data_IF_053679967382
#
_entry.id   IF_053679967382
#
_cell.length_a   1.000
_cell.length_b   1.000
_cell.length_c   1.000
_cell.angle_alpha   90.00
_cell.angle_beta   90.00
_cell.angle_gamma   90.00
#
_symmetry.space_group_name_H-M   'P 1'
#
loop_
_entity.id
_entity.type
_entity.pdbx_description
1 polymer ?
#
# COMPACT_ATOMS: atom_id res chain seq x y z
N UNK A 1 -37.78 -8.14 -30.07
CA UNK A 1 -36.80 -8.55 -29.76
C UNK A 1 -35.68 -7.88 -29.07
N UNK A 2 -35.24 -6.56 -30.13
CA UNK A 2 -34.87 -4.99 -29.59
C UNK A 2 -35.02 -4.40 -28.13
N UNK A 3 -36.72 -4.11 -27.89
CA UNK A 3 -37.27 -4.01 -26.89
C UNK A 3 -37.01 -4.19 -25.49
N UNK A 4 -36.49 -5.81 -25.88
CA UNK A 4 -36.21 -6.60 -24.52
C UNK A 4 -34.74 -6.25 -24.37
N UNK A 5 -33.80 -6.41 -25.48
CA UNK A 5 -32.20 -5.92 -25.36
C UNK A 5 -32.20 -4.36 -24.48
N UNK A 6 -32.80 -3.62 -24.54
CA UNK A 6 -32.81 -2.18 -24.44
C UNK A 6 -33.32 -2.04 -23.20
N UNK A 7 -34.68 -2.46 -22.78
CA UNK A 7 -34.63 -2.45 -21.38
C UNK A 7 -33.83 -3.32 -20.12
N UNK A 8 -33.15 -4.98 -21.00
CA UNK A 8 -32.07 -5.46 -20.20
C UNK A 8 -30.89 -4.21 -19.83
N UNK A 9 -30.43 -3.63 -20.65
CA UNK A 9 -29.62 -2.51 -20.58
C UNK A 9 -30.09 -1.36 -19.38
N UNK A 10 -31.15 -1.10 -19.22
CA UNK A 10 -31.35 -0.02 -18.62
C UNK A 10 -31.77 -0.42 -16.91
N UNK A 11 -31.98 -1.28 -16.99
CA UNK A 11 -31.94 -2.28 -16.02
C UNK A 11 -30.21 -2.52 -15.34
N UNK A 12 -30.19 -3.29 -16.02
CA UNK A 12 -28.52 -3.16 -15.69
C UNK A 12 -27.57 -1.91 -15.26
N UNK A 13 -27.56 -0.80 -15.95
CA UNK A 13 -27.29 0.11 -15.95
C UNK A 13 -27.46 0.81 -14.63
N UNK A 14 -28.79 0.83 -14.36
CA UNK A 14 -29.46 1.40 -13.30
C UNK A 14 -28.92 0.78 -11.93
N UNK A 15 -28.91 -0.77 -12.26
CA UNK A 15 -28.23 -1.74 -10.87
C UNK A 15 -26.51 -1.16 -10.76
N UNK A 16 -26.22 -0.84 -11.91
CA UNK A 16 -24.84 -0.62 -11.61
C UNK A 16 -24.55 0.62 -11.29
N UNK A 17 -25.26 1.80 -11.34
CA UNK A 17 -25.49 3.18 -11.19
C UNK A 17 -25.39 3.18 -9.25
N UNK A 18 -26.54 2.51 -9.22
CA UNK A 18 -26.98 2.09 -7.47
C UNK A 18 -25.48 1.15 -6.67
N UNK A 19 -25.21 0.41 -7.19
CA UNK A 19 -23.97 -0.14 -6.76
C UNK A 19 -23.13 0.97 -6.61
N UNK A 20 -22.59 1.39 -7.48
CA UNK A 20 -21.33 2.40 -7.49
C UNK A 20 -21.94 3.24 -6.57
N UNK A 21 -23.23 4.39 -6.83
CA UNK A 21 -23.45 4.99 -5.36
C UNK A 21 -23.43 4.74 -3.96
N UNK A 22 -23.82 3.19 -3.58
CA UNK A 22 -23.37 2.48 -2.33
C UNK A 22 -21.93 3.26 -2.06
N UNK A 23 -21.27 2.50 -2.56
CA UNK A 23 -19.56 2.59 -2.50
C UNK A 23 -19.26 3.78 -2.45
N UNK A 24 -19.37 4.79 -3.31
CA UNK A 24 -19.21 6.45 -3.28
C UNK A 24 -19.94 6.91 -1.36
N UNK A 25 -20.88 6.75 -1.25
CA UNK A 25 -21.74 6.68 -0.24
C UNK A 25 -20.82 6.61 1.46
N UNK A 26 -20.44 5.08 1.03
CA UNK A 26 -19.65 4.47 2.34
C UNK A 26 -18.26 5.08 2.18
N UNK A 27 -18.04 5.15 0.73
CA UNK A 27 -15.83 5.98 1.34
C UNK A 27 -16.32 7.13 1.73
N UNK A 28 -17.23 8.20 1.12
CA UNK A 28 -17.07 9.77 1.81
C UNK A 28 -17.65 9.49 3.30
N UNK A 29 -18.32 8.68 3.72
CA UNK A 29 -18.97 8.54 5.11
C UNK A 29 -17.33 8.13 5.69
N UNK A 30 -16.58 7.06 5.73
CA UNK A 30 -15.90 6.46 6.17
C UNK A 30 -14.63 7.80 6.25
N UNK A 31 -14.19 8.51 5.40
CA UNK A 31 -13.23 9.37 5.48
C UNK A 31 -14.15 10.87 6.50
N UNK A 32 -14.98 11.16 6.33
CA UNK A 32 -15.65 11.84 6.50
C UNK A 32 -15.13 12.45 8.26
N UNK A 33 -14.85 13.67 8.18
CA UNK A 33 -14.20 13.95 9.80
C UNK A 33 -15.28 15.53 9.94
N UNK A 34 -15.50 15.01 11.42
CA UNK A 34 -16.47 16.31 12.35
C UNK A 34 -15.46 17.16 12.74
N UNK A 35 -14.97 18.43 12.78
CA UNK A 35 -14.85 19.35 12.64
C UNK A 35 -14.78 20.53 13.31
N UNK A 36 -14.92 21.12 14.06
CA UNK A 36 -16.50 22.58 14.49
C UNK A 36 -17.82 22.36 13.69
N UNK A 37 -18.28 21.34 14.35
CA UNK A 37 -19.51 21.22 13.70
C UNK A 37 -20.24 21.19 12.44
N UNK A 38 -19.06 20.82 11.75
CA UNK A 38 -19.05 20.81 10.12
C UNK A 38 -18.03 19.76 9.96
N UNK A 39 -19.01 18.68 8.83
CA UNK A 39 -18.23 17.71 8.21
C UNK A 39 -17.42 17.92 6.79
N UNK A 40 -16.12 17.92 7.50
CA UNK A 40 -15.09 18.44 6.32
C UNK A 40 -15.08 16.52 5.50
N UNK A 41 -14.88 16.50 4.41
CA UNK A 41 -14.28 15.20 3.77
C UNK A 41 -13.23 15.75 2.71
N UNK A 42 -11.92 15.04 2.89
CA UNK A 42 -10.83 15.05 2.33
C UNK A 42 -11.18 14.16 1.19
N UNK A 43 -10.96 14.92 -0.31
CA UNK A 43 -11.48 12.95 -1.45
C UNK A 43 -10.21 12.46 -1.94
N UNK A 44 -9.12 13.65 -1.10
CA UNK A 44 -7.76 12.32 -1.70
C UNK A 44 -7.39 11.69 -0.56
N UNK A 45 -8.28 11.11 0.56
CA UNK A 45 -8.03 10.27 1.29
C UNK A 45 -8.93 8.97 1.06
N UNK A 46 -9.86 9.26 -0.64
CA UNK A 46 -10.42 8.35 -1.47
C UNK A 46 -9.28 7.93 -1.94
N UNK A 47 -8.54 6.51 -1.89
CA UNK A 47 -7.81 5.71 -2.86
C UNK A 47 -8.35 5.35 -3.54
N UNK A 48 -8.50 5.37 -5.03
CA UNK A 48 -8.73 4.92 -6.04
C UNK A 48 -8.26 3.61 -6.66
N UNK A 49 -8.20 2.59 -6.81
CA UNK A 49 -7.32 1.35 -7.58
C UNK A 49 -8.33 0.74 -8.61
N UNK A 50 -7.65 0.44 -10.03
CA UNK A 50 -8.52 0.27 -11.33
C UNK A 50 -7.50 -1.37 -11.52
N UNK A 51 -8.56 -2.03 -10.91
CA UNK A 51 -7.78 -3.54 -12.04
C UNK A 51 -9.02 -4.28 -13.18
N UNK A 52 -8.54 -4.52 -14.47
CA UNK A 52 -8.97 -5.38 -15.53
C UNK A 52 -9.46 -6.83 -14.88
N UNK A 53 -10.31 -7.36 -15.48
CA UNK A 53 -11.33 -8.28 -15.13
C UNK A 53 -12.11 -8.80 -14.33
N UNK A 54 -13.06 -9.21 -14.26
CA UNK A 54 -13.97 -9.96 -13.43
C UNK A 54 -14.96 -8.47 -13.57
N UNK A 55 -16.57 -8.48 -12.93
CA UNK A 55 -17.38 -8.08 -13.09
C UNK A 55 -16.92 -6.43 -12.15
N UNK A 56 -17.83 -5.48 -12.55
CA UNK A 56 -18.18 -4.33 -11.35
C UNK A 56 -19.12 -4.53 -10.04
N UNK A 57 -18.93 -5.51 -10.34
CA UNK A 57 -20.09 -6.18 -9.07
C UNK A 57 -18.58 -6.55 -8.20
N UNK A 58 -17.36 -7.18 -8.54
CA UNK A 58 -16.71 -7.08 -7.81
C UNK A 58 -15.61 -5.93 -6.79
N UNK A 59 -15.97 -5.31 -7.70
CA UNK A 59 -15.35 -3.66 -6.89
C UNK A 59 -15.69 -3.26 -5.13
N UNK A 60 -15.20 -2.87 -4.45
CA UNK A 60 -15.17 -3.66 -3.60
C UNK A 60 -14.71 -2.21 -2.50
N UNK A 61 -15.12 -1.43 -1.17
CA UNK A 61 -14.39 -0.55 -0.48
C UNK A 61 -14.19 -1.44 0.64
N UNK A 62 -12.27 -0.83 1.01
CA UNK A 62 -12.01 -1.58 1.53
C UNK A 62 -11.19 -0.69 3.10
N UNK A 63 -11.74 -0.87 3.89
CA UNK A 63 -10.90 -0.26 5.13
C UNK A 63 -10.07 -0.26 5.38
N UNK A 64 -9.27 0.78 4.99
CA UNK A 64 -7.85 0.77 4.65
C UNK A 64 -7.05 0.68 3.45
N UNK A 65 -5.91 0.35 3.38
CA UNK A 65 -5.09 0.41 1.78
C UNK A 65 -4.83 -0.32 1.57
N UNK A 66 -4.92 -0.08 -0.11
CA UNK A 66 -4.65 -1.30 -1.49
C UNK A 66 -3.23 -0.31 -2.17
N UNK A 67 -2.58 -1.96 -1.65
CA UNK A 67 -1.15 -0.93 -2.81
C UNK A 67 -0.93 -1.61 -3.81
N UNK A 68 -0.92 -1.77 -5.19
CA UNK A 68 -0.28 -1.88 -6.44
C UNK A 68 1.21 -2.40 -6.13
N UNK A 69 1.11 -3.31 -5.32
CA UNK A 69 2.74 -4.19 -4.78
C UNK A 69 2.28 -5.36 -4.23
N UNK A 70 3.60 -6.13 -4.96
CA UNK A 70 3.96 -7.55 -4.24
C UNK A 70 4.92 -7.34 -2.59
N UNK A 71 4.87 -8.32 -2.29
CA UNK A 71 6.05 -8.56 -1.37
C UNK A 71 7.31 -8.70 -2.13
N UNK A 72 8.28 -7.77 -1.62
CA UNK A 72 9.93 -8.39 -2.00
C UNK A 72 10.20 -9.41 -2.32
N UNK A 73 10.04 -10.35 -1.65
CA UNK A 73 10.70 -11.91 -1.36
C UNK A 73 10.17 -13.16 -1.24
N UNK A 74 9.99 -13.83 -2.19
CA UNK A 74 8.85 -14.96 -2.31
C UNK A 74 9.20 -16.14 -0.51
N UNK A 75 9.92 -15.63 0.17
CA UNK A 75 10.29 -16.84 1.70
C UNK A 75 9.46 -15.73 2.75
N UNK A 76 9.20 -14.43 1.99
CA UNK A 76 8.52 -13.61 2.95
C UNK A 76 6.92 -14.30 3.36
N UNK A 77 6.09 -14.22 4.83
CA UNK A 77 4.49 -14.41 4.79
C UNK A 77 3.48 -14.09 3.80
N UNK A 78 3.14 -14.81 3.15
CA UNK A 78 1.55 -13.66 2.36
C UNK A 78 0.76 -12.97 3.46
N UNK A 79 0.71 -13.22 4.66
CA UNK A 79 -0.38 -12.65 5.38
C UNK A 79 -0.12 -12.38 6.93
N UNK A 80 0.06 -11.60 6.76
CA UNK A 80 0.27 -10.73 8.60
C UNK A 80 -0.84 -10.63 9.23
N UNK A 81 -1.24 -11.19 10.53
CA UNK A 81 -1.92 -10.16 11.42
C UNK A 81 -1.42 -9.83 12.30
N UNK A 82 -2.42 -8.66 13.40
CA UNK A 82 -1.88 -7.91 14.22
C UNK A 82 -0.41 -6.87 13.28
N UNK A 83 -0.68 -6.51 12.04
CA UNK A 83 0.32 -5.57 11.79
C UNK A 83 0.70 -4.30 12.87
N UNK A 84 2.19 -4.55 12.53
CA UNK A 84 3.20 -3.39 13.19
C UNK A 84 3.99 -2.79 12.05
N UNK A 85 3.11 -1.77 11.81
CA UNK A 85 3.70 -1.37 10.03
C UNK A 85 4.70 -0.14 10.17
N UNK A 86 6.41 -0.31 9.59
CA UNK A 86 7.43 0.84 9.61
C UNK A 86 6.72 1.21 8.13
N UNK A 87 6.79 2.34 8.09
CA UNK A 87 6.89 3.59 6.65
C UNK A 87 8.07 3.89 7.08
N UNK A 88 9.01 3.57 5.88
CA UNK A 88 10.16 4.04 5.53
C UNK A 88 10.41 4.76 4.74
N UNK A 89 11.04 6.33 4.59
CA UNK A 89 11.21 6.86 2.99
C UNK A 89 12.72 6.84 3.09
N UNK A 90 13.89 5.83 3.36
CA UNK A 90 14.77 5.78 3.09
C UNK A 90 15.29 4.41 2.17
N UNK A 91 16.54 4.33 1.69
CA UNK A 91 16.51 2.90 1.48
C UNK A 91 17.42 2.30 1.92
N UNK A 92 17.06 1.15 2.07
CA UNK A 92 17.07 0.12 2.86
C UNK A 92 18.80 -1.23 2.14
N UNK A 93 19.49 0.10 1.99
CA UNK A 93 20.66 -0.41 1.47
C UNK A 93 22.13 0.12 2.07
N UNK A 94 23.32 -0.43 1.86
CA UNK A 94 24.10 0.16 1.78
C UNK A 94 24.37 1.44 1.32
N UNK A 95 24.96 2.57 2.08
CA UNK A 95 24.74 3.93 1.54
C UNK A 95 26.37 4.06 0.95
N UNK A 96 26.05 4.39 -0.54
CA UNK A 96 27.24 4.52 -1.47
C UNK A 96 28.11 5.95 -0.98
N UNK A 97 28.90 6.26 -0.40
CA UNK A 97 29.56 7.02 -0.48
C UNK A 97 29.00 8.50 -1.09
N UNK A 98 28.76 9.69 -1.64
CA UNK A 98 28.23 10.63 -2.73
C UNK A 98 29.72 11.05 -3.22
N UNK A 99 30.81 10.63 -3.05
CA UNK A 99 32.25 11.11 -3.30
C UNK A 99 31.95 9.72 -4.18
N UNK A 100 32.41 10.01 -5.44
CA UNK A 100 33.30 8.93 -6.59
C UNK A 100 34.62 8.19 -5.93
N UNK A 101 34.91 8.01 -4.96
CA UNK A 101 36.29 7.32 -3.76
C UNK A 101 35.99 5.66 -4.77
N UNK A 102 36.52 5.47 -5.78
CA UNK A 102 37.15 4.65 -6.63
C UNK A 102 38.10 3.55 -5.50
N UNK A 103 37.92 3.38 -4.73
CA UNK A 103 38.23 2.09 -3.59
C UNK A 103 39.03 0.79 -4.39
N UNK A 104 39.92 0.97 -4.97
CA UNK A 104 41.01 0.56 -5.57
C UNK A 104 41.52 -0.49 -4.67
N UNK A 105 40.50 -1.47 -4.53
CA UNK A 105 40.83 -3.00 -3.71
C UNK A 105 41.74 -3.94 -4.96
N UNK A 106 42.93 -4.31 -3.80
CA UNK A 106 44.34 -4.96 -5.16
C UNK A 106 44.27 -6.28 -3.93
N UNK A 107 43.65 -6.36 -2.87
CA UNK A 107 43.80 -7.98 -1.90
C UNK A 107 43.07 -8.53 -1.84
N UNK A 108 42.47 -9.68 -2.27
CA UNK A 108 41.72 -10.19 -2.01
C UNK A 108 40.79 -10.76 -0.45
N UNK A 109 41.53 -10.58 0.49
CA UNK A 109 41.25 -10.16 1.77
C UNK A 109 40.86 -8.79 2.28
N UNK A 110 41.69 -7.79 1.68
CA UNK A 110 40.68 -7.02 1.68
C UNK A 110 39.43 -6.73 1.16
N UNK A 111 38.94 -7.50 -0.06
CA UNK A 111 37.90 -7.01 -0.54
C UNK A 111 36.56 -8.14 0.52
N UNK A 112 37.09 -9.42 0.52
CA UNK A 112 35.97 -10.16 1.87
C UNK A 112 35.58 -9.28 2.93
N UNK A 113 36.95 -8.73 3.50
CA UNK A 113 36.60 -7.47 4.67
C UNK A 113 35.76 -6.68 4.60
N UNK A 114 35.44 -6.12 3.31
CA UNK A 114 34.76 -4.92 2.87
C UNK A 114 33.30 -5.62 2.73
N UNK A 115 33.40 -6.42 2.13
CA UNK A 115 31.83 -7.56 1.86
C UNK A 115 31.19 -7.89 3.06
N UNK A 116 32.28 -8.45 3.96
CA UNK A 116 31.57 -8.73 5.42
C UNK A 116 30.85 -7.69 6.14
N UNK A 117 31.86 -6.11 6.27
CA UNK A 117 31.42 -5.12 6.60
C UNK A 117 30.28 -4.53 6.18
N UNK A 118 29.84 -4.13 4.81
CA UNK A 118 28.79 -4.24 3.83
C UNK A 118 27.49 -5.27 4.53
N UNK A 119 27.63 -6.39 4.34
CA UNK A 119 26.77 -7.37 4.93
C UNK A 119 26.36 -7.23 6.84
N UNK A 120 27.30 -6.78 7.39
CA UNK A 120 26.85 -6.59 8.61
C UNK A 120 26.22 -5.36 8.92
N UNK A 121 26.45 -4.20 8.06
CA UNK A 121 25.64 -3.53 8.09
C UNK A 121 24.29 -3.39 7.39
N UNK A 122 23.87 -3.59 6.50
CA UNK A 122 22.30 -4.80 6.03
C UNK A 122 21.99 -5.09 7.01
N UNK A 123 22.37 -5.85 8.08
CA UNK A 123 21.92 -7.22 9.05
C UNK A 123 21.57 -6.14 10.40
N UNK A 124 22.41 -5.15 10.90
CA UNK A 124 21.92 -4.29 11.62
C UNK A 124 20.90 -3.14 11.09
N UNK A 125 20.95 -2.74 10.11
CA UNK A 125 19.60 -2.26 9.95
C UNK A 125 17.99 -3.01 9.66
N UNK A 126 18.26 -4.32 9.57
CA UNK A 126 17.08 -5.53 9.64
C UNK A 126 16.97 -5.31 10.93
N UNK A 127 18.30 -5.79 12.22
CA UNK A 127 18.03 -5.85 13.27
C UNK A 127 17.27 -5.12 14.29
N UNK A 128 17.47 -3.42 13.85
CA UNK A 128 16.88 -2.52 14.12
C UNK A 128 15.67 -2.45 13.68
N UNK A 129 14.79 -2.37 12.43
CA UNK A 129 13.72 -2.87 12.66
C UNK A 129 13.50 -3.40 13.07
N UNK A 130 13.58 -4.67 13.38
CA UNK A 130 12.72 -6.02 13.84
C UNK A 130 12.56 -5.56 15.48
N UNK A 131 13.89 -5.00 15.77
CA UNK A 131 14.22 -4.64 17.55
C UNK A 131 12.67 -3.49 17.95
N UNK A 132 12.60 -2.67 16.57
CA UNK A 132 11.28 -1.32 16.65
C UNK A 132 9.69 -2.42 17.19
N UNK A 133 9.93 -3.82 16.76
CA UNK A 133 8.78 -4.81 16.55
C UNK A 133 7.77 -4.62 15.67
N UNK A 134 7.97 -3.94 14.40
CA UNK A 134 7.55 -3.75 13.02
C UNK A 134 7.56 -5.85 12.71
N UNK A 135 6.60 -5.91 12.17
CA UNK A 135 6.15 -6.87 11.71
C UNK A 135 6.10 -7.17 9.83
N UNK A 136 5.68 -5.44 9.38
CA UNK A 136 5.72 -5.57 8.35
C UNK A 136 6.41 -4.11 8.13
N UNK A 137 7.18 -3.52 6.77
CA UNK A 137 8.12 -2.71 6.15
C UNK A 137 7.64 -2.14 4.63
N UNK A 138 7.01 -1.51 4.91
CA UNK A 138 6.66 -0.50 3.78
C UNK A 138 7.46 0.43 3.22
N UNK A 139 8.70 0.44 2.09
CA UNK A 139 9.88 1.30 2.27
C UNK A 139 9.20 2.04 0.80
N UNK A 140 9.69 3.50 0.48
CA UNK A 140 9.60 4.51 -0.40
C UNK A 140 10.61 4.06 -1.43
N UNK A 141 11.74 3.96 -1.09
CA UNK A 141 12.72 3.64 -1.73
C UNK A 141 13.12 1.86 -2.09
N UNK A 142 14.60 1.80 -2.33
CA UNK A 142 14.98 0.33 -2.73
C UNK A 142 14.69 -0.38 -1.57
N UNK A 143 14.77 -1.76 -1.35
CA UNK A 143 15.28 -2.83 -0.18
C UNK A 143 16.39 -3.66 -1.26
N UNK A 144 17.85 -3.66 -0.49
CA UNK A 144 18.97 -4.62 -0.53
C UNK A 144 18.47 -6.02 -0.89
N UNK A 145 18.68 -6.92 -2.03
CA UNK A 145 18.49 -7.77 -1.93
C UNK A 145 18.85 -9.06 -0.63
N UNK A 146 19.51 -8.48 -0.13
CA UNK A 146 20.20 -9.39 1.22
C UNK A 146 19.32 -8.87 2.55
N UNK A 147 19.15 -7.56 2.38
CA UNK A 147 18.19 -7.13 3.42
C UNK A 147 16.48 -7.41 3.47
N UNK A 148 15.98 -7.86 1.78
CA UNK A 148 14.85 -8.68 1.55
C UNK A 148 14.99 -10.20 2.21
N UNK A 149 16.32 -11.16 2.21
CA UNK A 149 16.68 -12.02 2.75
C UNK A 149 16.79 -12.31 4.21
N UNK A 150 17.21 -11.37 4.80
CA UNK A 150 17.06 -11.53 6.45
C UNK A 150 15.78 -11.08 6.83
N UNK A 151 14.63 -9.99 6.47
CA UNK A 151 13.48 -9.88 6.82
C UNK A 151 12.80 -11.18 6.34
N UNK A 152 13.02 -12.20 5.19
CA UNK A 152 12.35 -13.03 4.94
C UNK A 152 12.33 -14.39 5.95
N UNK A 153 14.13 -14.24 6.59
CA UNK A 153 14.23 -15.08 7.50
C UNK A 153 13.57 -14.93 8.83
N UNK A 154 13.42 -13.57 9.24
CA UNK A 154 12.62 -13.02 10.45
C UNK A 154 11.08 -12.67 10.24
N UNK A 155 10.49 -13.36 9.28
CA UNK A 155 8.84 -13.49 9.10
C UNK A 155 8.42 -11.83 8.82
N UNK A 156 9.21 -10.83 8.44
CA UNK A 156 8.75 -9.88 7.48
C UNK A 156 8.38 -9.60 6.82
N UNK A 157 6.93 -9.20 6.81
CA UNK A 157 6.44 -8.70 5.17
C UNK A 157 7.24 -7.29 4.71
N UNK A 158 7.61 -7.32 3.65
CA UNK A 158 8.55 -6.22 2.67
C UNK A 158 7.82 -6.21 1.64
N UNK A 159 7.54 -4.17 1.01
CA UNK A 159 7.27 -3.56 0.17
C UNK A 159 8.40 -2.53 -0.08
N UNK A 160 8.93 -2.39 -1.62
CA UNK A 160 9.64 -1.58 -1.88
C UNK A 160 8.63 -0.91 -3.01
N UNK A 161 9.45 0.22 -2.93
CA UNK A 161 8.86 1.15 -4.00
C UNK A 161 7.80 1.71 -3.88
N UNK A 162 6.75 1.84 -2.78
CA UNK A 162 5.49 3.20 -2.36
C UNK A 162 5.80 4.32 -2.96
N UNK A 163 4.71 4.64 -3.44
CA UNK A 163 4.52 5.69 -4.19
C UNK A 163 4.14 6.76 -2.81
N UNK A 164 4.78 8.55 -2.92
CA UNK A 164 4.87 8.94 -2.22
C UNK A 164 3.36 9.23 -1.35
N UNK A 165 2.40 9.50 -2.20
CA UNK A 165 1.27 9.41 -1.82
C UNK A 165 0.86 7.93 -1.00
N UNK A 166 1.04 6.90 -1.38
CA UNK A 166 0.99 5.24 -0.87
C UNK A 166 1.49 5.65 0.69
N UNK A 167 2.90 6.18 1.09
CA UNK A 167 3.23 6.41 2.34
C UNK A 167 2.63 7.59 3.00
N UNK A 168 1.87 8.70 2.94
CA UNK A 168 1.02 9.43 2.83
C UNK A 168 -0.27 9.11 3.76
N UNK A 169 -1.40 8.29 2.41
CA UNK A 169 -2.31 7.35 2.77
C UNK A 169 -2.19 6.37 4.00
N UNK A 170 -1.21 5.53 4.01
CA UNK A 170 -0.79 4.57 4.97
C UNK A 170 -0.79 5.10 6.29
N UNK A 171 0.19 6.26 6.06
CA UNK A 171 0.70 6.99 7.81
C UNK A 171 -0.83 7.65 8.48
N UNK A 172 -1.94 7.84 7.72
CA UNK A 172 -3.15 8.47 7.82
C UNK A 172 -3.98 7.28 8.45
N UNK A 173 -4.48 6.48 7.45
CA UNK A 173 -5.22 4.50 7.68
C UNK A 173 -4.17 4.11 8.97
N UNK A 174 -3.17 4.07 9.67
CA UNK A 174 -2.69 3.10 10.32
C UNK A 174 -2.08 4.09 11.84
N UNK A 175 -2.22 4.91 11.44
CA UNK A 175 -1.61 6.33 12.69
C UNK A 175 -0.51 6.10 13.10
N UNK A 176 0.43 5.63 11.18
CA UNK A 176 2.39 5.76 11.76
C UNK A 176 2.77 6.94 10.92
N UNK A 177 3.62 6.78 11.40
CA UNK A 177 4.82 7.48 10.79
C UNK A 177 5.52 7.37 9.96
N UNK A 178 5.83 8.00 9.31
CA UNK A 178 6.62 8.19 8.20
C UNK A 178 8.22 8.35 8.02
N UNK A 179 9.14 7.44 8.76
CA UNK A 179 10.50 7.40 9.16
C UNK A 179 11.66 7.66 8.37
N UNK A 180 12.06 8.93 7.83
CA UNK A 180 13.45 8.86 7.18
C UNK A 180 15.19 8.50 7.25
N UNK A 181 15.08 8.24 8.81
CA UNK A 181 16.04 7.32 9.21
C UNK A 181 15.98 6.38 10.57
N UNK A 182 16.12 4.85 9.67
CA UNK A 182 16.16 3.81 10.08
C UNK A 182 16.38 4.17 11.60
N UNK A 183 17.36 4.21 12.38
CA UNK A 183 18.17 4.08 13.50
C UNK A 183 17.24 5.29 14.59
N UNK A 184 16.30 5.71 13.92
CA UNK A 184 15.06 6.89 14.65
C UNK A 184 13.62 5.78 14.81
N UNK A 185 13.73 5.13 14.12
CA UNK A 185 12.58 3.88 14.56
C UNK A 185 12.33 3.51 15.76
N UNK A 186 11.27 3.84 15.77
CA UNK A 186 10.71 3.54 17.47
C UNK A 186 9.15 2.60 17.49
N UNK A 187 8.45 2.15 18.27
CA UNK A 187 7.77 1.43 18.60
C UNK A 187 6.99 2.61 18.44
N UNK A 188 6.71 3.91 18.78
CA UNK A 188 5.57 4.30 18.95
C UNK A 188 5.51 5.08 17.21
N UNK A 189 6.06 5.14 16.68
CA UNK A 189 5.96 4.88 15.45
C UNK A 189 5.49 4.09 14.28
N UNK A 190 5.20 3.00 14.51
CA UNK A 190 4.78 1.83 13.76
C UNK A 190 3.04 2.04 13.25
N UNK A 191 2.55 2.10 12.33
CA UNK A 191 1.23 2.06 12.27
C UNK A 191 1.05 0.79 12.45
N UNK A 192 -0.36 0.46 12.33
CA UNK A 192 -1.54 -0.56 12.87
C UNK A 192 -2.46 -1.19 12.45
N UNK A 193 -2.72 -2.21 11.96
CA UNK A 193 -3.46 -3.08 11.24
C UNK A 193 -3.95 -4.21 11.78
N UNK A 194 -5.54 -4.73 11.60
CA UNK A 194 -5.57 -5.79 11.74
C UNK A 194 -4.82 -7.26 10.93
N UNK A 195 -4.75 -6.68 9.84
CA UNK A 195 -3.89 -7.80 8.59
C UNK A 195 -3.56 -6.98 7.46
N UNK A 196 -2.27 -7.81 7.00
CA UNK A 196 -1.82 -7.46 6.04
C UNK A 196 -1.52 -8.00 5.18
N UNK A 197 -2.00 -8.03 3.71
CA UNK A 197 -1.82 -10.09 2.82
C UNK A 197 -1.87 -9.32 1.80
N UNK A 198 -1.26 -10.61 0.72
CA UNK A 198 -1.13 -10.54 -0.55
C UNK A 198 -2.26 -11.42 -0.93
N UNK A 199 -3.06 -10.26 -2.26
CA UNK A 199 -4.03 -10.62 -3.00
C UNK A 199 -3.57 -10.74 -4.17
N UNK A 200 -3.66 -11.77 -4.97
CA UNK A 200 -3.71 -11.87 -6.25
C UNK A 200 -5.36 -11.37 -6.88
N UNK A 201 -5.17 -10.34 -7.56
CA UNK A 201 -6.14 -9.17 -8.53
C UNK A 201 -5.89 -9.42 -9.89
N UNK A 202 -6.57 -10.24 -10.35
CA UNK A 202 -6.55 -10.39 -11.81
C UNK A 202 -4.93 -10.88 -11.86
N UNK A 203 -4.15 -10.66 -13.24
CA UNK A 203 -3.09 -10.41 -13.35
C UNK A 203 -1.96 -10.31 -12.27
N UNK A 204 -2.35 -9.80 -11.20
CA UNK A 204 -1.32 -9.06 -10.04
C UNK A 204 -1.47 -9.16 -9.11
N UNK A 205 -0.43 -9.03 -8.41
CA UNK A 205 -0.15 -9.22 -6.77
C UNK A 205 -0.19 -8.09 -6.29
N UNK A 206 -1.07 -7.94 -5.24
CA UNK A 206 -1.52 -6.69 -4.82
C UNK A 206 -1.24 -6.63 -2.96
N UNK A 207 -1.07 -5.84 -2.60
CA UNK A 207 -1.03 -5.92 -0.94
C UNK A 207 -2.12 -5.19 -0.77
N UNK A 208 -3.12 -5.78 0.49
CA UNK A 208 -4.10 -5.02 1.34
C UNK A 208 -3.98 -4.65 2.55
N UNK A 209 -3.73 -3.68 3.34
CA UNK A 209 -3.91 -3.51 4.53
C UNK A 209 -4.94 -2.76 4.78
N UNK A 210 -5.82 -3.60 6.03
CA UNK A 210 -7.02 -3.89 6.49
C UNK A 210 -7.39 -3.99 8.09
N UNK A 211 -8.17 -3.23 8.58
CA UNK A 211 -8.51 -3.28 9.89
C UNK A 211 -8.01 -1.95 10.38
N UNK A 212 -8.00 -1.24 9.89
CA UNK A 212 -6.95 0.22 10.85
C UNK A 212 -8.12 0.52 11.32
N UNK A 213 -8.03 0.95 12.88
CA UNK A 213 -9.20 1.22 14.02
C UNK A 213 -9.71 2.65 13.86
N UNK A 214 -8.47 3.88 13.12
CA UNK A 214 -9.36 4.74 12.95
C UNK A 214 -8.63 5.35 11.66
N UNK A 215 -9.44 4.50 10.68
CA UNK A 215 -8.59 4.93 9.19
C UNK A 215 -9.29 6.43 8.60
N UNK A 216 -8.73 7.05 8.36
CA UNK A 216 -8.87 8.72 7.90
C UNK A 216 -8.67 8.44 6.41
N UNK A 217 -8.24 7.30 6.43
CA UNK A 217 -8.11 7.00 4.49
C UNK A 217 -8.41 5.84 4.03
N UNK A 218 -9.10 5.41 3.11
CA UNK A 218 -9.72 3.99 2.53
C UNK A 218 -9.28 4.04 1.22
N UNK A 219 -9.23 2.86 0.60
CA UNK A 219 -9.28 2.58 -0.78
C UNK A 219 -11.00 1.18 -1.32
N UNK A 220 -10.89 2.53 -2.64
CA UNK A 220 -11.95 1.61 -3.24
C UNK A 220 -11.34 0.55 -4.83
N UNK A 221 -11.31 -0.47 -4.54
CA UNK A 221 -11.40 -1.12 -5.91
C UNK A 221 -12.15 -1.69 -6.82
N UNK A 222 -11.91 -1.07 -8.16
CA UNK A 222 -12.97 -0.66 -8.95
C UNK A 222 -12.19 -2.11 -9.89
N UNK A 223 -13.21 -2.59 -10.33
CA UNK A 223 -13.23 -4.05 -11.30
C UNK A 223 -14.58 -3.74 -12.58
N UNK A 224 -13.71 -4.39 -13.92
CA UNK A 224 -14.13 -4.30 -14.98
C UNK A 224 -13.87 -5.31 -16.03
N UNK A 225 -14.56 -5.89 -17.12
CA UNK A 225 -14.04 -7.06 -18.06
C UNK A 225 -12.66 -6.33 -18.56
N UNK A 226 -12.98 -5.72 -19.34
CA UNK A 226 -11.88 -4.33 -19.97
C UNK A 226 -11.53 -3.02 -19.22
N UNK A 227 -9.99 -2.54 -19.21
CA UNK A 227 -9.46 -1.89 -19.16
C UNK A 227 -10.49 0.14 -19.67
N UNK A 228 -11.26 -0.21 -20.67
CA UNK A 228 -12.23 1.33 -21.25
C UNK A 228 -13.46 0.88 -20.57
N UNK A 229 -13.85 -0.03 -19.76
CA UNK A 229 -14.65 -0.10 -18.99
C UNK A 229 -14.47 0.42 -17.61
N UNK A 230 -13.21 -0.16 -16.95
CA UNK A 230 -12.91 0.45 -15.86
C UNK A 230 -12.58 1.76 -16.06
N UNK A 231 -12.42 2.26 -16.71
CA UNK A 231 -12.24 3.98 -16.96
C UNK A 231 -13.28 4.66 -17.03
N UNK A 232 -13.40 3.92 -17.51
CA UNK A 232 -15.45 4.47 -17.66
C UNK A 232 -16.20 4.44 -15.93
N UNK A 233 -16.02 3.08 -15.08
CA UNK A 233 -16.26 3.12 -14.22
C UNK A 233 -15.39 4.11 -13.07
N UNK A 234 -14.35 4.59 -13.36
CA UNK A 234 -13.37 5.32 -12.36
C UNK A 234 -13.94 6.72 -12.65
N UNK A 235 -14.48 7.12 -13.86
CA UNK A 235 -15.12 8.72 -14.23
C UNK A 235 -15.98 8.59 -13.33
N UNK A 236 -17.38 7.72 -13.51
CA UNK A 236 -18.67 7.92 -12.77
C UNK A 236 -18.57 7.98 -11.31
N UNK A 237 -17.16 6.98 -10.94
CA UNK A 237 -16.94 7.22 -9.49
C UNK A 237 -16.73 8.78 -9.22
N UNK A 238 -15.60 9.15 -9.60
CA UNK A 238 -14.94 10.55 -9.71
C UNK A 238 -15.83 11.92 -9.36
N UNK A 239 -16.68 11.30 -10.52
CA UNK A 239 -17.98 12.52 -10.68
C UNK A 239 -19.19 12.46 -9.49
N UNK A 240 -19.12 10.98 -8.77
CA UNK A 240 -20.50 10.80 -8.14
C UNK A 240 -19.86 11.01 -6.74
N UNK A 241 -18.62 10.86 -5.97
CA UNK A 241 -17.90 11.32 -5.16
C UNK A 241 -17.98 12.70 -4.69
N UNK A 242 -17.58 13.48 -5.97
CA UNK A 242 -18.02 14.84 -5.96
C UNK A 242 -19.39 15.70 -5.75
N UNK A 243 -20.07 14.47 -6.18
CA UNK A 243 -21.16 15.37 -5.80
C UNK A 243 -21.94 14.84 -4.50
N UNK A 244 -21.31 14.22 -3.56
CA UNK A 244 -21.68 13.09 -1.98
C UNK A 244 -20.36 14.05 -1.11
N UNK A 245 -19.49 14.87 -2.26
CA UNK A 245 -18.74 15.26 -1.09
C UNK A 245 -19.34 17.00 -0.30
N UNK A 246 -20.29 17.84 -1.29
CA UNK A 246 -21.07 18.95 -0.95
C UNK A 246 -21.92 18.67 0.00
#
# INVERSE_FOLDING_TARGET
MEVAKTSRTGEWAGAVKSFLADICVRAVNAVGQVENDERMVDLDDIKVEKRQGGSIKDSTLVDGIILDKERVHAGMPRSISDASIALINSAIEVKKTEVDAKIQITDPNQLAAFLEEEEGYIRQLVETIKASGANVVICQKGIDDLAQHYMSKSGIFAIRRAKKSDMEALAKATNGRVITNIDDLSKDDLGKAARVEERKIGDSDMTFITGCEEAKSVSVLLRGGTEHVVDEIRRAFDDAVGVVSV
#
